data_IF_341863775660
#
_entry.id   IF_341863775660
#
_cell.length_a   1.000
_cell.length_b   1.000
_cell.length_c   1.000
_cell.angle_alpha   90.00
_cell.angle_beta   90.00
_cell.angle_gamma   90.00
#
_symmetry.space_group_name_H-M   'P 1'
#
loop_
_entity.id
_entity.type
_entity.pdbx_description
1 polymer ?
#
# COMPACT_ATOMS: atom_id res chain seq x y z
N UNK A 1 53.14 -11.35 -15.10
CA UNK A 1 52.03 -11.59 -15.81
C UNK A 1 51.76 -10.53 -16.99
N UNK A 2 50.81 -10.86 -18.57
CA UNK A 2 50.39 -9.91 -19.26
C UNK A 2 49.39 -8.87 -17.95
N UNK A 3 49.32 -8.37 -18.73
CA UNK A 3 47.86 -7.44 -17.20
C UNK A 3 46.47 -7.81 -17.25
N UNK A 4 46.31 -8.29 -18.73
CA UNK A 4 45.45 -9.10 -19.38
C UNK A 4 45.12 -10.84 -18.70
N UNK A 5 46.23 -11.03 -17.98
CA UNK A 5 46.38 -12.61 -17.98
C UNK A 5 46.06 -12.29 -16.18
N UNK A 6 46.30 -10.99 -15.45
CA UNK A 6 46.28 -11.38 -14.25
C UNK A 6 44.73 -10.39 -14.02
N UNK A 7 44.17 -10.10 -15.10
CA UNK A 7 42.68 -9.91 -14.94
C UNK A 7 41.88 -11.13 -14.85
N UNK A 8 42.24 -12.00 -15.62
CA UNK A 8 41.16 -13.19 -15.96
C UNK A 8 42.00 -14.11 -14.63
N UNK A 9 43.16 -14.10 -14.59
CA UNK A 9 42.87 -14.32 -12.99
C UNK A 9 42.03 -14.16 -11.89
N UNK A 10 41.98 -12.75 -11.84
CA UNK A 10 41.53 -12.60 -10.66
C UNK A 10 39.70 -13.06 -10.36
N UNK A 11 39.46 -12.47 -11.85
CA UNK A 11 38.13 -12.57 -12.51
C UNK A 11 37.84 -14.54 -11.96
N UNK A 12 38.67 -15.26 -11.88
CA UNK A 12 38.47 -16.89 -11.72
C UNK A 12 38.57 -16.80 -10.18
N UNK A 13 39.46 -15.93 -9.39
CA UNK A 13 39.42 -15.91 -7.81
C UNK A 13 38.67 -15.79 -7.39
N UNK A 14 37.69 -14.70 -8.14
CA UNK A 14 36.20 -13.74 -7.70
C UNK A 14 35.24 -14.69 -7.71
N UNK A 15 35.03 -15.23 -8.86
CA UNK A 15 33.71 -16.93 -9.51
C UNK A 15 34.22 -17.49 -8.47
N UNK A 16 35.14 -17.93 -7.89
CA UNK A 16 35.17 -18.94 -6.75
C UNK A 16 34.67 -18.27 -5.68
N UNK A 17 35.08 -17.19 -4.80
CA UNK A 17 34.46 -16.60 -4.16
C UNK A 17 33.14 -16.39 -3.82
N UNK A 18 32.70 -16.04 -4.72
CA UNK A 18 31.38 -15.57 -4.77
C UNK A 18 30.61 -16.82 -4.77
N UNK A 19 31.19 -18.18 -5.31
CA UNK A 19 30.08 -20.07 -5.51
C UNK A 19 30.26 -20.12 -4.15
N UNK A 20 31.77 -20.36 -3.54
CA UNK A 20 31.64 -21.13 -2.24
C UNK A 20 31.55 -20.18 -0.69
N UNK A 21 32.06 -19.08 -0.76
CA UNK A 21 32.14 -18.53 0.23
C UNK A 21 30.89 -17.31 0.26
N UNK A 22 30.02 -17.18 -0.09
CA UNK A 22 28.90 -16.01 -0.09
C UNK A 22 27.36 -16.97 -0.37
N UNK A 23 26.78 -16.70 0.89
CA UNK A 23 25.26 -17.58 0.81
C UNK A 23 24.55 -17.02 -0.27
N UNK A 24 23.86 -17.95 -1.16
CA UNK A 24 22.58 -17.50 -2.18
C UNK A 24 22.35 -16.50 -1.61
N UNK A 25 21.49 -15.97 -0.87
CA UNK A 25 20.34 -15.12 -0.17
C UNK A 25 21.22 -14.04 -0.24
N UNK A 26 22.35 -13.59 0.18
CA UNK A 26 23.17 -12.84 0.37
C UNK A 26 24.08 -11.82 -0.86
N UNK A 27 24.35 -13.10 -2.40
CA UNK A 27 24.53 -13.06 -3.54
C UNK A 27 23.19 -12.05 -4.53
N UNK A 28 22.02 -12.66 -3.85
CA UNK A 28 20.89 -12.12 -4.72
C UNK A 28 20.43 -10.97 -4.36
N UNK A 29 20.49 -10.60 -2.82
CA UNK A 29 20.44 -9.10 -2.20
C UNK A 29 21.39 -7.95 -2.99
N UNK A 30 23.01 -8.62 -3.11
CA UNK A 30 23.70 -8.10 -3.89
C UNK A 30 23.44 -7.30 -5.04
N UNK A 31 23.17 -8.87 -6.04
CA UNK A 31 22.59 -8.44 -7.65
C UNK A 31 21.33 -6.91 -7.39
N UNK A 32 20.24 -7.23 -6.26
CA UNK A 32 19.62 -6.10 -6.35
C UNK A 32 19.91 -4.93 -6.16
N UNK A 33 20.49 -4.67 -5.41
CA UNK A 33 21.52 -3.60 -5.05
C UNK A 33 22.62 -3.12 -6.12
N UNK A 34 23.02 -3.55 -7.17
CA UNK A 34 23.91 -3.25 -7.95
C UNK A 34 22.64 -2.92 -9.31
N UNK A 35 21.76 -3.80 -8.95
CA UNK A 35 20.53 -3.43 -10.08
C UNK A 35 19.78 -2.30 -9.95
N UNK A 36 19.66 -1.83 -8.56
CA UNK A 36 19.30 -0.41 -7.91
C UNK A 36 20.09 1.05 -8.25
N UNK A 37 21.13 0.79 -8.44
CA UNK A 37 22.74 1.58 -8.95
C UNK A 37 23.29 2.02 -7.47
N UNK A 38 23.43 0.95 -6.41
CA UNK A 38 23.72 1.51 -5.13
C UNK A 38 25.33 1.40 -5.06
N UNK A 39 26.17 0.85 -6.10
CA UNK A 39 27.94 1.06 -6.20
C UNK A 39 28.07 2.76 -6.46
N UNK A 40 28.23 3.95 -5.27
CA UNK A 40 28.12 4.90 -5.36
C UNK A 40 29.89 5.22 -6.05
N UNK A 41 31.06 4.22 -5.70
CA UNK A 41 32.24 4.14 -6.44
C UNK A 41 32.95 2.80 -6.28
N UNK A 42 34.12 1.87 -6.71
CA UNK A 42 35.30 1.22 -6.67
C UNK A 42 36.15 2.07 -6.92
N UNK A 43 37.12 1.87 -5.93
CA UNK A 43 38.64 2.37 -5.89
C UNK A 43 39.66 0.84 -6.25
N UNK A 44 40.69 0.57 -7.49
CA UNK A 44 41.54 -0.57 -7.41
C UNK A 44 42.84 0.21 -7.38
N UNK A 45 43.42 -0.60 -6.31
CA UNK A 45 44.56 -0.62 -6.30
C UNK A 45 45.48 -2.13 -6.45
N UNK A 46 46.37 -2.31 -7.07
CA UNK A 46 47.06 -3.65 -7.16
C UNK A 46 48.84 -3.10 -7.41
N UNK A 47 49.14 -4.58 -6.96
CA UNK A 47 50.42 -4.93 -7.19
C UNK A 47 50.98 -6.00 -7.53
N UNK A 48 52.20 -6.65 -7.41
CA UNK A 48 52.43 -7.37 -8.24
C UNK A 48 51.84 -9.00 -7.90
N UNK A 49 51.74 -8.80 -6.13
CA UNK A 49 51.02 -9.92 -5.64
C UNK A 49 49.77 -9.75 -5.04
N UNK A 50 48.90 -9.07 -5.34
CA UNK A 50 47.80 -8.45 -4.27
C UNK A 50 47.07 -7.48 -5.25
N UNK A 51 45.41 -7.87 -5.03
CA UNK A 51 45.17 -6.57 -5.11
C UNK A 51 43.95 -6.08 -4.27
N UNK A 52 43.76 -4.91 -3.89
CA UNK A 52 43.09 -4.68 -3.05
C UNK A 52 42.21 -3.18 -3.51
N UNK A 53 40.97 -3.57 -3.29
CA UNK A 53 39.45 -3.01 -3.73
C UNK A 53 38.34 -2.38 -2.68
N UNK A 54 38.50 -1.33 -2.77
CA UNK A 54 37.36 -0.26 -2.03
C UNK A 54 36.31 -0.36 -2.70
N UNK A 55 34.94 -0.21 -1.96
CA UNK A 55 33.90 -0.35 -2.83
C UNK A 55 33.13 0.92 -1.69
N UNK A 56 32.67 1.61 -2.32
CA UNK A 56 31.50 2.59 -1.37
C UNK A 56 30.15 1.98 -2.14
N UNK A 57 29.26 1.77 -1.47
CA UNK A 57 27.93 1.01 -1.36
C UNK A 57 26.76 1.60 -0.74
N UNK A 58 26.12 2.13 -1.17
CA UNK A 58 24.77 2.69 -0.80
C UNK A 58 23.40 1.64 -0.29
N UNK A 59 23.26 1.14 0.78
CA UNK A 59 22.19 0.32 1.17
C UNK A 59 20.98 1.20 0.93
N UNK A 60 20.06 0.21 1.30
CA UNK A 60 18.58 0.35 1.35
C UNK A 60 17.77 1.74 1.76
N UNK A 61 18.77 1.67 2.91
CA UNK A 61 18.42 3.06 4.32
C UNK A 61 18.87 4.02 3.66
N UNK A 62 19.61 4.47 2.82
CA UNK A 62 20.65 5.39 2.05
C UNK A 62 22.13 6.39 2.69
N UNK A 63 22.19 5.20 3.30
CA UNK A 63 23.93 5.09 4.27
C UNK A 63 24.72 4.32 2.98
N UNK A 64 26.17 5.32 3.30
CA UNK A 64 27.05 4.78 2.60
C UNK A 64 28.09 3.55 3.28
N UNK A 65 27.80 2.14 3.08
CA UNK A 65 29.10 1.49 3.67
C UNK A 65 30.42 1.14 2.69
N UNK A 66 31.20 1.22 3.69
CA UNK A 66 32.71 0.91 2.90
C UNK A 66 33.12 -0.40 2.98
N UNK A 67 33.32 -0.96 1.86
CA UNK A 67 33.70 -2.59 2.08
C UNK A 67 34.87 -3.14 0.90
N UNK A 68 35.64 -3.10 1.92
CA UNK A 68 36.98 -3.56 1.44
C UNK A 68 37.40 -5.52 1.03
N UNK A 69 38.26 -5.29 -0.11
CA UNK A 69 38.33 -6.48 -0.56
C UNK A 69 39.93 -6.59 -0.86
N UNK A 70 40.80 -7.85 0.01
CA UNK A 70 42.31 -8.12 -0.77
C UNK A 70 42.13 -9.17 -1.35
N UNK A 71 42.46 -9.58 -2.13
CA UNK A 71 42.71 -10.51 -3.39
C UNK A 71 44.16 -11.11 -3.45
N UNK A 72 44.50 -11.85 -2.71
CA UNK A 72 45.60 -12.70 -2.77
C UNK A 72 45.92 -13.33 -3.98
N UNK A 73 46.86 -13.19 -5.07
CA UNK A 73 47.35 -14.07 -6.00
C UNK A 73 48.17 -15.40 -6.04
N UNK A 74 48.62 -15.43 -4.96
CA UNK A 74 49.66 -16.45 -5.06
C UNK A 74 49.00 -17.59 -4.04
N UNK A 75 47.83 -17.10 -2.82
CA UNK A 75 46.83 -17.87 -2.52
C UNK A 75 45.62 -18.09 -2.80
N UNK A 76 45.54 -17.60 -4.28
CA UNK A 76 43.74 -17.59 -4.33
C UNK A 76 42.99 -17.32 -3.13
N UNK A 77 43.36 -16.46 -2.64
CA UNK A 77 42.70 -16.19 -0.78
C UNK A 77 42.05 -14.80 -1.46
N UNK A 78 40.48 -14.59 -0.78
CA UNK A 78 39.79 -13.54 -1.05
C UNK A 78 39.78 -12.61 0.52
N UNK A 79 40.12 -11.98 0.90
CA UNK A 79 39.55 -11.07 2.59
C UNK A 79 38.89 -10.20 2.42
N UNK A 80 37.72 -10.14 3.08
CA UNK A 80 36.74 -9.18 2.79
C UNK A 80 36.42 -8.60 4.06
N UNK A 81 36.19 -7.06 4.07
CA UNK A 81 35.99 -6.29 5.39
C UNK A 81 34.94 -5.49 4.79
N UNK A 82 33.97 -5.20 5.43
CA UNK A 82 33.03 -4.21 5.91
C UNK A 82 32.58 -3.58 7.08
N UNK A 83 31.99 -2.50 6.91
CA UNK A 83 32.13 -1.88 8.30
C UNK A 83 30.37 -1.60 8.65
N UNK A 84 29.33 -2.66 7.61
CA UNK A 84 28.41 -2.59 7.89
C UNK A 84 27.81 -3.53 9.07
N UNK A 85 26.74 -3.62 9.87
CA UNK A 85 26.39 -4.99 10.55
C UNK A 85 26.49 -5.72 10.54
N UNK A 86 26.12 -6.24 9.59
CA UNK A 86 26.30 -7.64 8.83
C UNK A 86 27.75 -8.26 8.66
N UNK A 87 28.74 -7.59 8.94
CA UNK A 87 30.04 -8.24 8.03
C UNK A 87 30.86 -8.81 9.90
N UNK A 88 30.36 -8.19 10.78
CA UNK A 88 30.50 -9.36 12.26
C UNK A 88 30.45 -10.79 11.99
N UNK A 89 29.22 -10.88 11.53
CA UNK A 89 28.15 -12.65 11.51
C UNK A 89 28.72 -13.12 10.22
N UNK A 90 29.82 -12.12 9.11
CA UNK A 90 29.88 -13.11 7.72
C UNK A 90 30.45 -12.21 6.81
N UNK A 91 30.33 -12.86 5.38
CA UNK A 91 30.53 -11.80 4.19
C UNK A 91 28.78 -11.63 3.93
N UNK A 92 28.84 -9.70 3.99
CA UNK A 92 27.47 -9.43 3.83
C UNK A 92 27.27 -8.94 2.25
N UNK A 93 26.12 -8.33 1.73
CA UNK A 93 25.96 -8.13 0.21
C UNK A 93 26.28 -6.86 0.22
N UNK A 94 27.03 -6.03 1.10
CA UNK A 94 27.63 -4.61 0.29
C UNK A 94 29.47 -5.76 -0.02
N UNK A 95 30.19 -6.74 0.48
CA UNK A 95 31.15 -6.90 -0.03
C UNK A 95 30.96 -7.93 -1.20
N UNK A 96 29.66 -8.60 -1.65
CA UNK A 96 29.33 -9.20 -2.63
C UNK A 96 28.82 -8.40 -3.69
N UNK A 97 28.58 -7.25 -3.34
CA UNK A 97 28.31 -6.12 -4.51
C UNK A 97 29.40 -5.52 -5.24
N UNK A 98 30.19 -5.29 -4.39
CA UNK A 98 32.07 -4.85 -4.49
C UNK A 98 32.68 -6.00 -5.20
N UNK A 99 32.43 -7.05 -4.89
CA UNK A 99 33.08 -8.31 -5.64
C UNK A 99 32.14 -8.43 -7.26
N UNK A 100 30.91 -7.86 -7.52
CA UNK A 100 30.07 -8.10 -8.54
C UNK A 100 30.34 -6.63 -9.86
N UNK A 101 30.42 -5.67 -8.78
CA UNK A 101 31.36 -4.30 -9.16
C UNK A 101 32.81 -4.27 -10.33
N UNK A 102 33.22 -5.09 -9.71
CA UNK A 102 34.77 -4.98 -9.90
C UNK A 102 34.71 -6.08 -10.67
N UNK A 103 33.92 -7.40 -11.32
CA UNK A 103 33.61 -8.38 -11.99
C UNK A 103 33.31 -7.76 -13.47
N UNK A 104 31.94 -6.84 -13.35
CA UNK A 104 31.30 -5.83 -14.57
C UNK A 104 32.89 -5.34 -15.22
N UNK A 105 33.51 -4.21 -14.18
CA UNK A 105 34.74 -3.20 -14.82
C UNK A 105 35.83 -4.21 -15.68
N UNK A 106 36.34 -5.58 -14.62
CA UNK A 106 36.97 -6.42 -15.39
C UNK A 106 36.77 -6.93 -16.83
N UNK A 107 35.25 -6.99 -17.06
CA UNK A 107 34.65 -7.72 -17.79
C UNK A 107 34.50 -6.92 -19.31
N UNK A 108 34.85 -5.58 -19.48
CA UNK A 108 34.98 -4.45 -20.01
C UNK A 108 35.85 -5.26 -21.31
N UNK A 109 37.09 -5.90 -21.29
CA UNK A 109 37.58 -6.19 -22.56
C UNK A 109 37.10 -7.29 -23.43
N UNK A 110 36.46 -7.97 -23.12
CA UNK A 110 35.62 -9.32 -24.08
C UNK A 110 34.16 -8.92 -24.20
N UNK A 111 34.55 -8.42 -25.34
CA UNK A 111 33.05 -8.81 -26.04
C UNK A 111 31.95 -10.39 -26.49
N UNK A 112 31.62 -11.20 -25.54
CA UNK A 112 30.78 -11.65 -26.02
C UNK A 112 29.21 -11.15 -25.23
N UNK A 113 28.47 -11.30 -26.04
CA UNK A 113 26.99 -10.84 -26.03
C UNK A 113 26.48 -11.35 -24.39
N UNK A 114 26.59 -10.82 -23.58
CA UNK A 114 25.56 -10.93 -21.98
C UNK A 114 24.29 -10.72 -22.91
N UNK A 115 23.33 -11.62 -23.16
CA UNK A 115 22.06 -11.22 -23.18
C UNK A 115 21.66 -10.48 -21.94
N UNK A 116 21.38 -9.22 -22.69
CA UNK A 116 20.88 -8.11 -22.21
C UNK A 116 19.46 -8.94 -21.51
N UNK A 117 19.62 -8.41 -20.25
CA UNK A 117 18.31 -8.74 -19.48
C UNK A 117 17.47 -7.48 -20.20
N UNK A 118 16.96 -7.58 -21.23
CA UNK A 118 16.05 -6.56 -21.17
C UNK A 118 14.66 -6.76 -20.44
N UNK A 119 15.08 -5.77 -19.00
CA UNK A 119 13.76 -5.16 -18.64
C UNK A 119 13.22 -4.89 -19.22
N UNK A 120 12.11 -5.98 -19.38
CA UNK A 120 10.65 -5.64 -20.52
C UNK A 120 10.27 -4.17 -19.76
N UNK A 121 10.27 -3.25 -20.29
CA UNK A 121 10.06 -1.91 -19.36
C UNK A 121 8.65 -1.63 -18.74
N UNK A 122 8.08 -3.04 -19.43
CA UNK A 122 6.65 -3.45 -19.06
C UNK A 122 6.81 -3.96 -17.72
N UNK A 123 8.00 -4.55 -17.49
CA UNK A 123 8.25 -5.02 -16.27
C UNK A 123 8.69 -4.18 -15.21
N UNK A 124 9.27 -3.02 -15.51
CA UNK A 124 9.76 -2.49 -14.79
C UNK A 124 8.81 -1.07 -14.44
N UNK A 125 7.52 -1.18 -15.41
CA UNK A 125 7.05 -0.65 -15.17
C UNK A 125 5.22 -0.93 -14.80
N UNK A 126 5.49 -2.50 -14.61
CA UNK A 126 4.32 -3.48 -14.10
C UNK A 126 3.04 -2.80 -13.83
N UNK A 127 3.53 -2.10 -12.41
CA UNK A 127 2.41 -1.05 -12.25
C UNK A 127 2.03 -0.33 -12.82
N UNK A 128 2.17 -0.09 -14.12
CA UNK A 128 1.91 1.33 -15.04
C UNK A 128 0.99 -0.08 -16.09
N UNK A 129 1.09 -0.98 -16.06
CA UNK A 129 0.82 -1.79 -17.25
C UNK A 129 -0.44 -2.78 -16.78
N UNK A 130 -0.55 -2.98 -15.52
CA UNK A 130 -1.88 -3.99 -14.74
C UNK A 130 -3.08 -3.27 -14.49
N UNK A 131 -4.02 -3.94 -15.21
CA UNK A 131 -4.90 -3.66 -14.74
C UNK A 131 -5.16 -4.41 -14.19
N UNK A 132 -5.37 -3.95 -12.53
CA UNK A 132 -4.83 -4.95 -11.67
C UNK A 132 -4.12 -6.46 -11.56
N UNK A 133 -2.90 -6.34 -10.45
CA UNK A 133 -2.08 -7.30 -10.42
C UNK A 133 -3.68 -8.44 -9.78
N UNK A 134 -2.91 -10.06 -10.52
CA UNK A 134 -3.36 -10.97 -10.35
C UNK A 134 -2.38 -11.56 -9.09
N UNK A 135 -3.19 -12.48 -8.23
CA UNK A 135 -2.53 -12.82 -6.66
C UNK A 135 -1.65 -14.14 -7.16
N UNK A 136 -0.08 -14.07 -6.76
CA UNK A 136 0.38 -14.98 -7.83
C UNK A 136 0.55 -16.10 -6.34
N UNK A 137 0.37 -17.76 -7.50
CA UNK A 137 0.66 -18.48 -6.71
C UNK A 137 1.88 -18.96 -6.18
N UNK A 138 1.91 -19.35 -5.04
CA UNK A 138 2.93 -19.73 -3.91
C UNK A 138 2.93 -18.60 -2.91
N UNK A 139 2.82 -17.24 -2.83
CA UNK A 139 3.13 -16.20 -1.64
C UNK A 139 1.70 -16.35 -1.09
N UNK A 140 1.85 -15.48 0.61
CA UNK A 140 0.94 -15.27 1.72
C UNK A 140 0.19 -14.16 1.26
N UNK A 141 -1.17 -13.80 1.46
CA UNK A 141 -1.60 -12.66 1.15
C UNK A 141 -2.28 -12.40 2.77
N UNK A 142 -2.55 -10.87 2.97
CA UNK A 142 -3.72 -10.65 3.94
C UNK A 142 -4.93 -11.25 3.20
N UNK A 143 -5.79 -11.08 4.32
CA UNK A 143 -7.48 -11.10 3.63
C UNK A 143 -7.79 -10.37 5.03
N UNK A 144 -9.29 -9.68 4.52
CA UNK A 144 -9.67 -8.49 5.31
C UNK A 144 -11.89 -9.01 5.38
N UNK A 145 -11.85 -9.08 6.62
CA UNK A 145 -13.43 -9.26 6.58
C UNK A 145 -14.04 -8.49 7.26
N UNK A 146 -15.10 -8.18 6.47
CA UNK A 146 -15.81 -6.64 7.05
C UNK A 146 -16.71 -7.16 7.43
N UNK A 147 -17.29 -6.30 9.12
CA UNK A 147 -18.88 -6.80 9.19
C UNK A 147 -19.13 -5.54 9.26
N UNK A 148 -20.45 -4.79 8.66
CA UNK A 148 -21.14 -3.62 9.25
C UNK A 148 -22.48 -3.61 9.44
N UNK A 149 -22.05 -2.48 10.67
CA UNK A 149 -23.26 -2.10 11.86
C UNK A 149 -23.37 -0.73 11.81
N UNK A 150 -24.65 -0.31 11.66
CA UNK A 150 -24.94 1.18 12.00
C UNK A 150 -23.90 1.86 12.93
N UNK A 151 -23.55 2.92 12.51
CA UNK A 151 -22.54 3.31 13.28
C UNK A 151 -21.20 2.49 13.86
N UNK A 152 -20.93 1.09 12.91
CA UNK A 152 -19.46 0.31 13.53
C UNK A 152 -19.33 -0.49 12.61
N UNK A 153 -18.10 -0.15 12.64
CA UNK A 153 -17.07 -1.00 11.32
C UNK A 153 -16.41 -2.33 11.60
N UNK A 154 -16.18 -3.25 11.84
CA UNK A 154 -15.38 -4.59 12.30
C UNK A 154 -14.92 -4.85 10.83
N UNK A 155 -13.48 -5.18 11.04
CA UNK A 155 -12.43 -6.04 10.22
C UNK A 155 -11.75 -7.10 11.08
N UNK A 156 -11.99 -8.27 10.13
CA UNK A 156 -11.08 -9.15 11.10
C UNK A 156 -9.58 -9.80 9.81
N UNK A 157 -8.39 -9.90 10.07
CA UNK A 157 -7.98 -10.16 9.36
C UNK A 157 -6.81 -11.61 9.40
N UNK A 158 -6.94 -12.30 8.06
CA UNK A 158 -6.25 -13.26 8.29
C UNK A 158 -5.50 -13.52 6.80
N UNK A 159 -4.32 -14.43 7.23
CA UNK A 159 -3.31 -14.58 6.28
C UNK A 159 -3.19 -16.06 5.47
N UNK A 160 -3.16 -16.19 4.27
CA UNK A 160 -3.53 -17.56 3.72
C UNK A 160 -2.66 -17.53 2.21
N UNK A 161 -2.32 -18.60 2.13
CA UNK A 161 -1.57 -19.18 0.88
C UNK A 161 -1.84 -19.12 -0.52
N UNK A 162 -2.02 -18.41 -1.66
CA UNK A 162 -2.20 -18.39 -2.61
C UNK A 162 -1.79 -19.96 -3.54
N UNK A 163 -2.57 -21.05 -3.78
CA UNK A 163 -2.37 -21.83 -4.33
C UNK A 163 -2.80 -21.87 -6.08
N UNK A 164 -2.48 -23.11 -6.23
CA UNK A 164 -2.37 -22.46 -8.26
C UNK A 164 -3.86 -22.70 -8.61
N UNK A 165 -4.69 -23.26 -7.76
CA UNK A 165 -6.19 -23.21 -7.40
C UNK A 165 -6.73 -21.83 -7.31
N UNK A 166 -5.66 -20.99 -6.74
CA UNK A 166 -6.80 -20.21 -6.35
C UNK A 166 -6.30 -19.47 -4.64
N UNK A 167 -6.93 -19.15 -3.84
CA UNK A 167 -6.77 -19.00 -2.37
C UNK A 167 -6.95 -20.01 -1.36
N UNK A 168 -6.04 -20.16 -0.56
CA UNK A 168 -6.45 -21.16 0.27
C UNK A 168 -6.99 -21.58 1.15
N UNK A 169 -8.16 -22.51 1.54
CA UNK A 169 -9.36 -22.56 2.69
C UNK A 169 -9.03 -22.61 3.67
N UNK A 170 -7.32 -22.66 4.14
CA UNK A 170 -6.66 -22.69 5.45
C UNK A 170 -6.74 -21.31 5.74
N UNK A 171 -6.99 -20.40 6.56
CA UNK A 171 -6.70 -18.82 6.65
C UNK A 171 -6.41 -18.91 8.22
N UNK A 172 -5.16 -18.66 8.77
CA UNK A 172 -4.34 -17.78 9.61
C UNK A 172 -5.27 -16.30 10.24
N UNK A 173 -5.44 -16.65 11.03
CA UNK A 173 -5.92 -15.19 12.20
C UNK A 173 -4.86 -14.24 12.01
N UNK A 174 -4.81 -12.94 11.91
CA UNK A 174 -3.32 -12.16 12.45
C UNK A 174 -4.30 -11.38 13.14
N UNK A 175 -3.73 -10.92 14.12
CA UNK A 175 -3.27 -9.87 15.20
C UNK A 175 -2.86 -8.54 14.78
N UNK A 176 -3.37 -7.24 15.13
CA UNK A 176 -2.96 -5.92 14.76
C UNK A 176 -1.24 -5.72 15.31
N UNK A 177 -1.15 -6.75 16.95
CA UNK A 177 0.42 -6.75 17.00
C UNK A 177 1.61 -7.33 16.14
N UNK A 178 1.01 -8.47 15.16
CA UNK A 178 1.28 -9.24 14.00
C UNK A 178 1.57 -8.45 13.00
N UNK A 179 0.75 -7.94 12.47
CA UNK A 179 0.20 -6.13 11.10
C UNK A 179 1.82 -6.05 11.90
N UNK A 180 1.42 -4.72 12.99
CA UNK A 180 2.54 -3.93 13.01
C UNK A 180 3.85 -4.49 13.02
N UNK A 181 4.51 -6.05 13.70
CA UNK A 181 5.65 -6.18 13.78
C UNK A 181 6.42 -6.80 12.74
N UNK A 182 5.13 -7.29 12.39
CA UNK A 182 5.89 -8.01 10.53
C UNK A 182 5.49 -7.08 9.66
N UNK A 183 6.57 -6.20 8.76
CA UNK A 183 5.68 -4.69 7.96
C UNK A 183 5.68 -5.81 6.67
N UNK A 184 6.82 -6.88 6.72
CA UNK A 184 7.63 -7.16 5.23
C UNK A 184 6.11 -8.43 4.62
N UNK A 185 4.70 -8.34 6.06
CA UNK A 185 3.97 -9.14 5.52
C UNK A 185 2.45 -8.12 4.80
N UNK A 186 2.94 -7.22 4.76
CA UNK A 186 2.05 -5.48 4.15
C UNK A 186 2.42 -5.08 2.82
N UNK A 187 3.38 -5.79 1.90
CA UNK A 187 4.01 -5.34 0.76
C UNK A 187 3.22 -4.31 -0.49
N UNK A 188 1.68 -4.96 -0.14
CA UNK A 188 0.88 -4.47 -0.90
C UNK A 188 -0.10 -2.95 0.18
N UNK A 189 0.35 -2.88 1.37
CA UNK A 189 -0.37 -1.94 2.01
C UNK A 189 0.98 -1.49 2.87
N UNK A 190 1.94 -0.80 2.49
CA UNK A 190 3.12 -0.57 3.38
C UNK A 190 2.98 0.80 4.42
N UNK A 191 1.68 1.23 4.04
CA UNK A 191 0.91 2.02 5.65
C UNK A 191 0.11 0.93 6.84
N UNK A 192 0.36 -0.06 5.91
CA UNK A 192 -1.11 -1.07 7.58
C UNK A 192 -0.32 -1.33 8.28
N UNK A 193 0.75 -1.48 8.68
CA UNK A 193 1.32 -1.75 9.95
C UNK A 193 1.50 -0.07 10.86
N UNK A 194 1.53 0.35 10.27
CA UNK A 194 1.48 2.05 11.13
C UNK A 194 0.18 2.27 11.53
N UNK A 195 -1.12 2.00 10.89
CA UNK A 195 -2.37 2.11 11.03
C UNK A 195 -2.70 0.84 11.90
N UNK A 196 -2.46 0.17 11.70
CA UNK A 196 -2.40 -1.37 13.05
C UNK A 196 -2.29 -0.74 14.36
N UNK A 197 -1.05 -0.44 14.42
CA UNK A 197 -0.44 0.55 15.74
C UNK A 197 -1.17 1.09 15.97
N UNK A 198 -2.25 2.69 15.24
CA UNK A 198 -2.78 3.42 15.80
C UNK A 198 -3.93 3.25 16.32
N UNK A 199 -4.97 2.15 15.60
CA UNK A 199 -5.99 1.54 15.54
C UNK A 199 -6.02 0.44 17.00
N UNK A 200 -4.30 -0.31 17.35
CA UNK A 200 -4.46 -0.98 18.97
C UNK A 200 -4.07 -0.17 19.76
N UNK A 201 -3.76 0.81 19.63
CA UNK A 201 -3.24 2.01 20.57
C UNK A 201 -4.89 2.58 21.47
N UNK A 202 -5.61 2.85 20.18
CA UNK A 202 -6.50 3.41 20.39
C UNK A 202 -7.51 2.94 20.90
N UNK A 203 -7.65 1.77 20.46
CA UNK A 203 -9.22 0.32 21.64
C UNK A 203 -8.52 -0.09 22.73
N UNK A 204 -7.21 0.11 23.11
CA UNK A 204 -6.34 -0.92 24.01
C UNK A 204 -6.48 -2.16 23.67
N UNK A 205 -6.66 -2.36 22.48
CA UNK A 205 -6.54 -3.39 22.15
C UNK A 205 -5.84 -4.37 20.67
N UNK A 206 -4.99 -5.03 20.35
CA UNK A 206 -4.28 -5.75 19.61
C UNK A 206 -4.87 -6.63 19.30
N UNK A 207 -6.08 -7.59 18.98
CA UNK A 207 -6.51 -8.57 18.69
C UNK A 207 -6.82 -8.77 16.63
N UNK A 208 -7.16 -9.95 16.58
CA UNK A 208 -7.45 -10.20 14.57
C UNK A 208 -8.77 -9.33 14.15
N UNK A 209 -9.77 -9.61 15.05
CA UNK A 209 -11.26 -8.67 15.22
C UNK A 209 -11.25 -7.28 15.73
N UNK A 210 -11.50 -6.60 15.01
CA UNK A 210 -11.20 -5.15 15.53
C UNK A 210 -11.94 -3.83 15.29
N UNK A 211 -12.87 -3.52 15.65
CA UNK A 211 -13.47 -2.36 15.55
C UNK A 211 -12.69 -1.13 14.93
N UNK A 212 -12.96 -0.33 13.32
CA UNK A 212 -12.34 0.64 12.75
C UNK A 212 -12.69 1.93 13.50
N UNK A 213 -11.66 2.67 13.78
CA UNK A 213 -12.01 3.79 15.00
C UNK A 213 -12.50 4.74 13.89
N UNK A 214 -13.38 6.12 14.12
CA UNK A 214 -14.11 7.01 12.87
C UNK A 214 -12.71 7.77 13.04
N UNK A 215 -12.00 8.15 13.66
CA UNK A 215 -10.80 8.88 13.30
C UNK A 215 -10.09 8.43 12.19
N UNK A 216 -9.88 7.06 12.13
CA UNK A 216 -9.13 6.28 11.67
C UNK A 216 -9.42 5.32 10.19
N UNK A 217 -10.23 5.61 10.16
CA UNK A 217 -11.56 5.00 8.99
C UNK A 217 -10.69 5.32 7.60
N UNK A 218 -10.26 6.64 7.38
CA UNK A 218 -9.77 7.26 6.38
C UNK A 218 -8.17 6.67 5.59
N UNK A 219 -7.88 6.35 6.79
CA UNK A 219 -6.12 5.99 6.50
C UNK A 219 -6.30 4.40 6.57
N UNK A 220 -7.32 3.93 7.38
CA UNK A 220 -7.05 2.28 7.16
C UNK A 220 -7.76 2.17 5.75
N UNK A 221 -8.89 2.53 5.21
CA UNK A 221 -9.35 2.30 4.24
C UNK A 221 -8.63 2.65 2.88
N UNK A 222 -8.19 4.05 2.43
CA UNK A 222 -6.10 4.07 1.82
C UNK A 222 -5.36 2.73 2.16
N UNK A 223 -5.02 2.74 3.47
CA UNK A 223 -3.80 1.54 3.21
C UNK A 223 -4.13 0.14 2.47
N UNK A 224 -5.79 0.05 3.06
CA UNK A 224 -5.71 -1.80 2.23
C UNK A 224 -6.68 -1.77 0.65
N UNK A 225 -6.66 -0.33 0.26
CA UNK A 225 -7.87 -0.51 -1.26
C UNK A 225 -7.26 -1.29 -2.29
N UNK A 226 -5.67 -2.04 -1.90
CA UNK A 226 -5.02 -2.11 -3.21
C UNK A 226 -5.09 -3.62 -3.03
N UNK A 227 -5.53 -4.43 -1.92
CA UNK A 227 -5.33 -5.52 -1.67
C UNK A 227 -6.45 -6.76 -2.36
N UNK A 228 -5.63 -7.78 -2.62
CA UNK A 228 -6.36 -8.60 -3.56
C UNK A 228 -7.71 -9.50 -2.77
N UNK A 229 -7.72 -9.38 -1.07
CA UNK A 229 -8.56 -10.03 -0.84
C UNK A 229 -9.52 -9.24 1.01
N UNK A 230 -10.35 -8.55 0.03
CA UNK A 230 -11.23 -7.80 1.02
C UNK A 230 -12.89 -8.36 0.74
N UNK A 231 -13.29 -9.57 1.78
CA UNK A 231 -14.44 -10.12 1.74
C UNK A 231 -15.56 -9.74 2.35
N UNK A 232 -16.77 -9.65 2.08
CA UNK A 232 -18.00 -9.30 2.72
C UNK A 232 -18.25 -10.82 4.14
N UNK A 233 -17.77 -10.26 5.48
CA UNK A 233 -18.07 -10.80 6.53
C UNK A 233 -18.02 -12.67 6.14
N UNK A 234 -18.62 -13.56 6.32
CA UNK A 234 -18.18 -15.23 6.31
C UNK A 234 -17.85 -15.10 4.78
N UNK A 235 -18.62 -14.63 3.49
CA UNK A 235 -18.78 -15.03 2.54
C UNK A 235 -17.55 -14.57 1.51
N UNK A 236 -17.69 -15.25 0.28
CA UNK A 236 -16.56 -14.58 -0.22
C UNK A 236 -16.55 -13.83 -1.70
N UNK A 237 -17.86 -12.83 -0.96
CA UNK A 237 -18.54 -11.73 -2.01
C UNK A 237 -17.55 -10.60 -2.15
N UNK A 238 -16.83 -10.08 -2.96
CA UNK A 238 -15.92 -9.12 -2.67
C UNK A 238 -15.90 -7.96 -1.86
N UNK A 239 -15.16 -7.33 -1.30
CA UNK A 239 -15.58 -5.88 -0.78
C UNK A 239 -14.46 -4.59 -1.95
N UNK A 240 -14.90 -3.89 -2.29
CA UNK A 240 -14.44 -2.58 -2.60
C UNK A 240 -14.24 -1.50 -2.11
N UNK A 241 -13.10 -0.62 -2.11
CA UNK A 241 -12.33 0.28 -1.62
C UNK A 241 -12.30 1.18 -2.89
N UNK A 242 -13.19 2.34 -2.89
CA UNK A 242 -13.48 2.91 -4.21
C UNK A 242 -13.15 4.51 -4.32
N UNK A 243 -11.64 4.84 -4.74
CA UNK A 243 -10.87 6.03 -4.93
C UNK A 243 -12.13 7.00 -5.28
N UNK A 244 -13.00 6.85 -6.15
CA UNK A 244 -14.04 8.14 -6.68
C UNK A 244 -15.21 8.23 -5.89
N UNK A 245 -14.75 9.40 -5.09
CA UNK A 245 -16.41 9.80 -4.34
C UNK A 245 -17.29 9.96 -4.87
N UNK A 246 -18.03 9.52 -4.17
CA UNK A 246 -19.99 9.94 -4.28
C UNK A 246 -20.26 11.10 -3.45
N UNK A 247 -21.18 12.26 -4.20
CA UNK A 247 -21.40 13.44 -4.33
C UNK A 247 -23.01 13.08 -3.30
N UNK A 248 -22.99 13.42 -1.63
CA UNK A 248 -24.42 13.28 -1.04
C UNK A 248 -24.95 15.05 -1.57
N UNK A 249 -26.20 14.85 -1.08
CA UNK A 249 -27.38 16.05 -1.80
C UNK A 249 -28.19 15.75 -0.76
N UNK A 250 -28.62 16.60 -0.77
CA UNK A 250 -30.65 16.28 -0.51
C UNK A 250 -31.10 16.93 -1.31
N UNK A 251 -32.77 16.60 -1.19
CA UNK A 251 -33.51 17.04 -2.09
C UNK A 251 -34.54 17.33 -1.16
N UNK A 252 -35.28 18.74 -0.87
CA UNK A 252 -36.51 18.40 -0.37
C UNK A 252 -37.98 17.92 -0.84
N UNK A 253 -38.43 17.36 0.11
CA UNK A 253 -40.20 16.90 -0.28
C UNK A 253 -41.06 17.53 0.22
N UNK A 254 -42.35 17.75 -0.53
CA UNK A 254 -43.54 17.54 0.97
C UNK A 254 -43.72 16.63 1.12
N UNK A 255 -44.45 16.55 2.57
CA UNK A 255 -45.52 15.89 2.95
C UNK A 255 -46.42 16.01 3.46
N UNK A 256 -47.53 15.62 4.18
CA UNK A 256 -49.15 15.70 4.21
C UNK A 256 -48.44 16.69 5.66
N UNK A 257 -47.56 16.40 6.66
CA UNK A 257 -47.31 16.82 7.66
C UNK A 257 -46.02 17.92 7.86
N UNK A 258 -45.76 18.28 6.65
CA UNK A 258 -44.98 19.44 6.18
C UNK A 258 -43.72 19.06 5.18
N UNK A 259 -42.36 19.15 5.36
CA UNK A 259 -41.32 19.66 4.62
C UNK A 259 -40.00 18.42 5.06
N UNK A 260 -39.77 17.66 4.42
CA UNK A 260 -39.07 16.92 5.07
C UNK A 260 -37.43 16.47 3.54
N UNK A 261 -36.66 15.79 4.10
CA UNK A 261 -35.12 15.74 2.97
C UNK A 261 -35.46 14.27 2.44
N UNK A 262 -34.99 13.97 1.45
CA UNK A 262 -34.69 12.76 0.94
C UNK A 262 -33.13 13.09 0.76
N UNK A 263 -32.54 12.46 0.95
CA UNK A 263 -30.96 12.29 1.15
C UNK A 263 -30.49 11.02 -0.16
N UNK A 264 -29.47 11.60 -0.82
CA UNK A 264 -28.86 11.56 -2.53
C UNK A 264 -28.08 11.52 -2.60
N UNK A 265 -27.37 10.31 -3.28
CA UNK A 265 -26.34 10.10 -3.59
C UNK A 265 -26.23 9.99 -5.28
N UNK A 266 -24.71 10.20 -5.37
CA UNK A 266 -24.42 10.41 -7.08
C UNK A 266 -23.13 10.59 -7.67
N UNK A 267 -22.86 9.87 -8.54
CA UNK A 267 -21.41 10.10 -9.14
C UNK A 267 -21.50 11.30 -10.43
N UNK A 268 -20.48 12.05 -10.36
CA UNK A 268 -20.23 13.33 -10.92
C UNK A 268 -20.54 12.52 -12.51
N UNK A 269 -21.71 13.67 -12.80
CA UNK A 269 -22.37 13.23 -14.70
C UNK A 269 -23.70 12.31 -14.33
N UNK A 270 -24.00 11.85 -13.21
CA UNK A 270 -25.11 10.75 -13.05
C UNK A 270 -26.08 11.60 -12.03
N UNK A 271 -27.37 11.23 -12.34
CA UNK A 271 -28.79 11.60 -11.46
C UNK A 271 -28.60 11.06 -10.59
N UNK A 272 -28.55 11.73 -9.13
CA UNK A 272 -28.26 11.05 -7.89
C UNK A 272 -29.15 10.40 -7.67
N UNK A 273 -29.33 9.20 -7.09
CA UNK A 273 -30.35 8.16 -6.35
C UNK A 273 -30.74 8.71 -4.93
N UNK A 274 -31.93 8.51 -4.33
CA UNK A 274 -32.84 8.20 -3.32
C UNK A 274 -31.77 7.40 -2.25
N UNK A 275 -31.19 7.26 -0.86
CA UNK A 275 -30.88 6.04 0.00
C UNK A 275 -32.01 5.73 0.24
N UNK A 276 -33.22 6.11 0.55
CA UNK A 276 -34.23 5.33 0.93
C UNK A 276 -34.67 4.22 1.07
N UNK A 277 -34.59 3.32 1.81
CA UNK A 277 -35.10 2.18 1.77
C UNK A 277 -33.67 1.28 0.84
N UNK A 278 -32.67 1.46 1.06
CA UNK A 278 -31.39 0.93 0.61
C UNK A 278 -30.58 0.61 1.97
N UNK A 279 -29.75 -0.81 1.93
CA UNK A 279 -29.23 -0.97 2.98
C UNK A 279 -27.95 -0.20 3.06
N UNK A 280 -27.14 0.69 3.66
CA UNK A 280 -26.43 1.89 3.22
C UNK A 280 -26.40 1.97 4.99
N UNK A 281 -24.51 1.70 5.31
CA UNK A 281 -24.53 2.47 6.34
C UNK A 281 -23.17 3.62 6.19
N UNK A 282 -23.23 4.61 7.20
CA UNK A 282 -22.48 5.76 7.15
C UNK A 282 -21.44 5.34 8.26
N UNK A 283 -19.81 6.00 8.12
CA UNK A 283 -19.27 5.88 8.59
C UNK A 283 -17.65 6.64 8.76
N UNK A 284 -17.27 7.10 9.95
CA UNK A 284 -16.28 8.28 10.04
C UNK A 284 -16.38 9.96 9.91
N UNK A 285 -16.01 11.03 10.13
CA UNK A 285 -16.36 11.85 10.24
C UNK A 285 -15.58 12.61 9.06
N UNK A 286 -14.24 12.72 8.66
CA UNK A 286 -13.24 13.51 7.82
C UNK A 286 -12.37 12.74 7.09
N UNK A 287 -12.58 12.70 5.59
CA UNK A 287 -13.73 12.39 4.85
C UNK A 287 -14.95 11.28 5.40
N UNK A 288 -16.68 11.75 5.89
CA UNK A 288 -17.54 10.81 5.46
C UNK A 288 -17.22 9.40 4.70
N UNK A 289 -17.56 8.31 4.89
CA UNK A 289 -17.36 6.90 3.94
C UNK A 289 -18.97 6.56 3.73
N UNK A 290 -19.27 5.98 3.35
CA UNK A 290 -20.74 5.29 2.73
C UNK A 290 -20.47 3.84 1.81
N UNK A 291 -20.82 2.50 2.73
CA UNK A 291 -21.06 1.39 2.33
C UNK A 291 -22.37 1.24 1.77
N UNK A 292 -22.26 0.82 0.54
CA UNK A 292 -23.09 0.97 -0.34
C UNK A 292 -22.99 -0.70 -1.11
N UNK A 293 -23.69 -1.75 -1.37
CA UNK A 293 -23.69 -2.93 -1.82
C UNK A 293 -21.93 -3.79 -1.83
N UNK A 294 -21.54 -4.03 -0.68
CA UNK A 294 -20.16 -4.01 -0.23
C UNK A 294 -19.27 -3.18 -0.61
N UNK A 295 -19.48 -1.93 -1.21
CA UNK A 295 -18.53 -1.23 -1.68
C UNK A 295 -18.17 -0.03 -0.59
N UNK A 296 -16.86 0.49 -0.26
CA UNK A 296 -16.68 1.71 0.51
C UNK A 296 -16.60 2.73 -0.27
N UNK A 297 -17.23 4.10 -0.08
CA UNK A 297 -16.99 5.45 -1.06
C UNK A 297 -16.61 6.35 -0.33
N UNK A 298 -15.79 7.38 -0.46
CA UNK A 298 -15.31 8.69 0.38
C UNK A 298 -16.60 9.42 -0.48
N UNK A 299 -17.48 10.22 0.62
CA UNK A 299 -18.78 11.04 0.37
C UNK A 299 -18.26 12.26 0.21
N UNK A 300 -18.43 13.03 -0.61
CA UNK A 300 -18.06 14.67 -0.85
C UNK A 300 -19.54 15.52 -0.65
N UNK A 301 -19.73 15.85 0.76
CA UNK A 301 -20.45 16.81 0.88
C UNK A 301 -20.00 18.14 2.36
N UNK A 302 -20.77 19.38 2.10
CA UNK A 302 -20.36 20.40 2.85
C UNK A 302 -21.24 20.15 4.31
N UNK A 303 -22.13 18.87 4.11
CA UNK A 303 -22.81 18.93 5.51
C UNK A 303 -22.04 18.29 7.15
N UNK A 304 -22.19 18.45 7.45
CA UNK A 304 -21.81 17.87 8.82
C UNK A 304 -21.95 16.66 8.61
N UNK A 305 -21.05 15.63 9.39
CA UNK A 305 -21.13 13.84 9.12
C UNK A 305 -22.63 13.55 10.14
N UNK A 306 -22.41 14.38 11.65
CA UNK A 306 -23.57 13.74 12.14
C UNK A 306 -25.07 14.01 11.99
N UNK A 307 -25.10 15.47 11.11
CA UNK A 307 -26.82 15.83 10.38
C UNK A 307 -26.66 14.79 9.37
N UNK A 308 -25.65 14.61 8.45
CA UNK A 308 -26.37 13.40 7.99
C UNK A 308 -26.89 12.11 8.49
N UNK A 309 -25.80 11.34 9.43
CA UNK A 309 -26.02 10.57 10.32
C UNK A 309 -27.65 10.42 10.59
N UNK A 310 -28.19 11.73 11.29
CA UNK A 310 -29.50 11.98 11.94
C UNK A 310 -30.40 11.88 10.72
N UNK A 311 -29.91 12.49 9.47
CA UNK A 311 -30.86 12.71 8.38
C UNK A 311 -31.27 11.27 7.92
N UNK A 312 -30.41 10.19 7.67
CA UNK A 312 -30.61 8.97 7.70
C UNK A 312 -31.39 8.33 8.37
N UNK A 313 -31.23 8.06 9.91
CA UNK A 313 -31.80 7.26 10.92
C UNK A 313 -33.15 8.13 11.35
N UNK A 314 -33.09 9.18 11.66
CA UNK A 314 -34.38 9.91 11.87
C UNK A 314 -34.97 11.30 10.92
N UNK A 315 -35.33 11.02 10.05
CA UNK A 315 -35.63 12.35 8.89
C UNK A 315 -36.38 13.26 9.58
N UNK A 316 -36.31 14.63 9.53
CA UNK A 316 -36.62 15.50 10.28
C UNK A 316 -37.83 15.51 9.57
N UNK A 317 -39.21 16.51 10.22
CA UNK A 317 -40.08 16.91 9.33
C UNK A 317 -40.02 18.27 9.98
N UNK A 318 -39.98 19.24 9.11
CA UNK A 318 -40.46 20.56 9.40
C UNK A 318 -42.05 20.86 9.25
N UNK A 319 -42.53 21.54 10.00
CA UNK A 319 -44.23 21.47 10.36
C UNK A 319 -44.02 22.69 9.22
N UNK A 320 -45.54 22.54 8.54
CA UNK A 320 -45.64 23.95 7.62
C UNK A 320 -45.84 25.29 8.43
N UNK A 321 -46.00 25.31 9.59
CA UNK A 321 -46.14 26.71 10.37
C UNK A 321 -43.84 26.80 10.44
N UNK A 322 -43.56 26.35 10.28
CA UNK A 322 -42.27 26.30 10.19
C UNK A 322 -41.47 26.72 9.28
N UNK A 323 -42.17 26.24 8.01
CA UNK A 323 -41.35 26.26 7.01
C UNK A 323 -40.70 27.95 6.64
N UNK A 324 -41.56 28.85 6.89
CA UNK A 324 -40.46 30.12 6.51
C UNK A 324 -39.46 30.15 7.58
N UNK A 325 -39.69 30.18 8.91
CA UNK A 325 -38.48 30.54 9.45
C UNK A 325 -36.98 29.43 9.36
N UNK A 326 -37.38 27.75 9.20
CA UNK A 326 -36.69 26.97 7.95
C UNK A 326 -35.67 27.62 7.19
N UNK A 327 -36.37 28.04 6.27
CA UNK A 327 -36.16 28.78 5.29
C UNK A 327 -35.19 30.09 5.12
N UNK A 328 -35.47 30.66 6.37
CA UNK A 328 -34.50 31.87 6.52
C UNK A 328 -33.42 31.86 7.40
N UNK A 329 -33.58 30.71 8.13
CA UNK A 329 -32.38 30.30 9.15
C UNK A 329 -31.35 29.35 8.76
N UNK A 330 -32.16 28.10 7.81
CA UNK A 330 -31.09 27.09 8.01
C UNK A 330 -30.79 27.08 6.62
N UNK A 331 -31.80 27.18 5.40
CA UNK A 331 -32.17 26.50 4.17
C UNK A 331 -30.96 27.77 3.47
N UNK A 332 -30.65 28.94 4.06
CA UNK A 332 -29.58 29.86 3.33
C UNK A 332 -28.15 29.89 4.00
N UNK A 333 -27.74 28.67 4.55
CA UNK A 333 -26.89 28.15 5.55
C UNK A 333 -26.48 26.74 4.79
N UNK A 334 -27.18 26.26 3.79
CA UNK A 334 -26.72 25.02 3.08
C UNK A 334 -26.08 25.05 2.12
N UNK A 335 -24.81 24.66 1.87
CA UNK A 335 -24.17 24.88 0.15
C UNK A 335 -25.06 24.72 -1.00
N UNK A 336 -25.93 25.02 -1.97
CA UNK A 336 -26.36 25.01 -2.80
C UNK A 336 -25.47 23.47 -3.98
N UNK A 337 -23.73 23.15 -3.85
CA UNK A 337 -23.83 22.36 -3.94
C UNK A 337 -24.34 20.51 -3.22
N UNK A 338 -24.46 20.87 -2.32
CA UNK A 338 -25.40 19.88 -1.21
C UNK A 338 -26.87 19.67 -1.23
N UNK A 339 -27.44 20.42 -2.34
CA UNK A 339 -29.27 20.67 -2.53
C UNK A 339 -28.95 20.28 -3.88
N UNK A 340 -29.84 19.07 -4.04
CA UNK A 340 -30.75 18.92 -5.59
C UNK A 340 -32.20 19.02 -5.61
N UNK A 341 -32.31 19.83 -6.79
CA UNK A 341 -33.66 20.42 -7.06
C UNK A 341 -34.18 21.85 -6.62
N UNK A 342 -32.51 22.50 -6.12
CA UNK A 342 -32.98 23.60 -5.48
C UNK A 342 -33.78 24.49 -5.99
N UNK A 343 -33.81 24.70 -7.59
CA UNK A 343 -34.39 25.65 -8.54
C UNK A 343 -36.19 25.21 -8.43
N UNK A 344 -36.44 24.03 -8.80
CA UNK A 344 -37.75 23.81 -8.71
C UNK A 344 -38.67 24.03 -7.56
N UNK A 345 -37.81 23.57 -6.43
CA UNK A 345 -38.23 23.91 -5.14
C UNK A 345 -38.49 25.49 -4.82
N UNK A 346 -37.53 26.47 -5.15
CA UNK A 346 -37.85 27.54 -5.00
C UNK A 346 -39.14 28.27 -6.01
N UNK A 347 -39.18 27.64 -7.08
CA UNK A 347 -40.17 27.90 -7.79
C UNK A 347 -41.77 27.71 -6.93
N UNK A 348 -41.30 26.66 -6.33
CA UNK A 348 -43.03 26.31 -5.49
C UNK A 348 -43.22 26.88 -4.40
N UNK A 349 -42.24 27.63 -4.10
CA UNK A 349 -42.44 28.57 -2.81
C UNK A 349 -42.44 29.86 -3.00
N UNK A 350 -42.39 30.46 -4.33
CA UNK A 350 -42.69 31.86 -4.76
C UNK A 350 -44.31 31.91 -3.99
N UNK A 351 -44.59 32.81 -3.35
CA UNK A 351 -45.63 33.73 -2.55
C UNK A 351 -47.05 33.48 -3.84
#
# INVERSE_FOLDING_TARGET
MSTIQAEEHVQQILRTFLAESIPEHIRDGAQYLVADGGIQKIDIRHDEESWDVEGQIQGDEFQTYSAELGINLEHETVHSYCNCQDSFSGICRHVAATVLGIMARLSVQKEAETPLVKSEWKHSFRYFFSTALEPEPGLHYLIYRFYTEPGRLQVEFFRARQNKSGLSTVQNPVTLEQLARNPEWCEISPDLPRVAEQIGQHLDYYGHRVDIPFGLMNWFFWAIKNEYYLFWEESEQPVRIESTPMRLQLRPRFIDDGLTFDVMLGRAGKVPFSILNQKINFYGQLPLWVCLKHSFYPVQTGLRPNLVQELVTAPPIIPHADISEFLDRVWTQIPASDLHGQEEFLERMQP
#
